data_IF_294593688234
#
_entry.id   IF_294593688234
#
_cell.length_a   1.000
_cell.length_b   1.000
_cell.length_c   1.000
_cell.angle_alpha   90.00
_cell.angle_beta   90.00
_cell.angle_gamma   90.00
#
_symmetry.space_group_name_H-M   'P 1'
#
loop_
_entity.id
_entity.type
_entity.pdbx_description
1 polymer ?
#
# COMPACT_ATOMS: atom_id res chain seq x y z
N UNK A 1 84.49 61.59 -23.83
CA UNK A 1 84.61 60.85 -21.98
C UNK A 1 83.32 59.98 -22.10
N UNK A 2 83.43 58.79 -22.32
CA UNK A 2 81.89 58.28 -22.38
C UNK A 2 81.37 57.15 -21.60
N UNK A 3 80.44 56.75 -21.15
CA UNK A 3 80.14 55.45 -20.96
C UNK A 3 79.43 54.45 -21.64
N UNK A 4 80.00 53.19 -21.85
CA UNK A 4 79.43 52.06 -22.63
C UNK A 4 77.92 51.98 -22.25
N UNK A 5 76.77 51.23 -22.91
CA UNK A 5 76.17 50.90 -22.95
C UNK A 5 76.19 49.08 -22.71
N UNK A 6 75.73 48.86 -21.67
CA UNK A 6 75.21 47.73 -21.64
C UNK A 6 73.89 46.81 -21.30
N UNK A 7 73.68 46.08 -22.73
CA UNK A 7 72.43 45.29 -22.78
C UNK A 7 72.58 43.82 -22.20
N UNK A 8 72.41 43.65 -21.28
CA UNK A 8 72.10 41.81 -20.89
C UNK A 8 70.47 41.57 -21.06
N UNK A 9 70.43 41.07 -22.03
CA UNK A 9 69.52 40.15 -22.28
C UNK A 9 69.89 38.79 -21.29
N UNK A 10 68.47 39.36 -20.31
CA UNK A 10 67.37 37.88 -19.79
C UNK A 10 66.78 36.93 -20.37
N UNK A 11 66.73 35.95 -20.28
CA UNK A 11 65.63 34.86 -20.74
C UNK A 11 64.70 34.66 -20.69
N UNK A 12 64.00 34.07 -21.81
CA UNK A 12 62.37 33.80 -21.68
C UNK A 12 61.94 32.63 -21.12
N UNK A 13 60.86 32.38 -20.34
CA UNK A 13 60.80 30.67 -19.52
C UNK A 13 60.68 30.77 -17.81
N UNK A 14 59.89 30.11 -17.07
CA UNK A 14 58.82 28.83 -17.14
C UNK A 14 57.03 29.55 -16.45
N UNK A 15 56.37 28.93 -17.55
CA UNK A 15 55.14 28.89 -16.49
C UNK A 15 55.47 27.97 -15.20
N UNK A 16 55.08 28.22 -13.93
CA UNK A 16 54.37 27.69 -12.77
C UNK A 16 53.16 27.16 -13.10
N UNK A 17 52.43 25.87 -13.39
CA UNK A 17 51.53 25.34 -13.09
C UNK A 17 52.03 24.12 -12.24
N UNK A 18 51.57 24.59 -10.55
CA UNK A 18 50.72 23.70 -9.95
C UNK A 18 49.65 23.46 -9.35
N UNK A 19 48.75 22.72 -9.60
CA UNK A 19 47.01 22.87 -9.13
C UNK A 19 47.85 21.66 -7.70
N UNK A 20 48.26 22.46 -6.48
CA UNK A 20 48.08 21.75 -5.39
C UNK A 20 46.30 20.70 -5.55
N UNK A 21 46.55 19.92 -6.61
CA UNK A 21 45.22 18.68 -5.88
C UNK A 21 45.77 18.23 -4.74
N UNK A 22 45.54 19.14 -3.51
CA UNK A 22 45.24 18.25 -2.34
C UNK A 22 44.74 16.80 -2.47
N UNK A 23 45.43 15.97 -2.10
CA UNK A 23 44.88 14.58 -1.97
C UNK A 23 44.04 14.79 -0.58
N UNK A 24 42.77 14.74 -1.09
CA UNK A 24 41.72 15.01 -0.28
C UNK A 24 41.77 13.13 0.50
N UNK A 25 42.20 13.16 1.92
CA UNK A 25 42.31 12.10 2.81
C UNK A 25 40.71 11.79 2.88
N UNK A 26 40.25 10.48 2.49
CA UNK A 26 38.97 10.45 3.53
C UNK A 26 38.81 10.62 5.09
N UNK A 27 37.93 11.70 5.53
CA UNK A 27 38.21 12.19 6.82
C UNK A 27 37.20 11.07 7.30
N UNK A 28 37.51 10.90 8.87
CA UNK A 28 37.01 10.50 9.74
C UNK A 28 35.23 10.52 9.69
N UNK A 29 34.84 11.92 9.55
CA UNK A 29 33.81 12.53 9.78
C UNK A 29 33.02 11.84 8.60
N UNK A 30 33.15 12.11 7.73
CA UNK A 30 32.32 11.16 6.24
C UNK A 30 32.14 9.79 6.40
N UNK A 31 33.08 9.02 6.83
CA UNK A 31 32.75 7.67 7.44
C UNK A 31 31.44 7.92 8.85
N UNK A 32 31.20 8.50 8.97
CA UNK A 32 30.43 8.59 10.22
C UNK A 32 29.36 9.09 9.80
N UNK A 33 29.21 10.19 8.76
CA UNK A 33 27.97 10.73 8.25
C UNK A 33 27.65 9.96 7.39
N UNK A 34 28.16 8.85 6.54
CA UNK A 34 28.10 7.82 5.85
C UNK A 34 27.06 7.09 6.32
N UNK A 35 28.08 6.58 7.13
CA UNK A 35 27.53 5.44 8.40
C UNK A 35 26.06 5.86 9.15
N UNK A 36 25.57 7.05 9.38
CA UNK A 36 24.82 7.72 9.67
C UNK A 36 23.54 7.86 8.94
N UNK A 37 23.89 7.85 7.65
CA UNK A 37 22.74 8.03 6.54
C UNK A 37 22.42 6.80 5.99
N UNK A 38 23.44 5.84 5.88
CA UNK A 38 22.86 4.51 5.65
C UNK A 38 22.40 3.88 7.20
N UNK A 39 22.29 4.21 8.17
CA UNK A 39 21.62 3.42 9.38
C UNK A 39 20.17 3.87 9.34
N UNK A 40 20.21 5.27 8.50
CA UNK A 40 18.70 6.10 8.75
C UNK A 40 17.79 5.54 7.75
N UNK A 41 18.43 5.45 6.75
CA UNK A 41 18.06 4.21 5.79
C UNK A 41 17.95 3.44 5.75
N UNK A 42 18.31 2.43 6.13
CA UNK A 42 18.33 1.06 6.80
C UNK A 42 16.86 1.31 7.29
N UNK A 43 16.52 2.08 9.00
CA UNK A 43 15.35 2.15 9.21
C UNK A 43 14.18 2.26 8.56
N UNK A 44 14.22 3.25 7.87
CA UNK A 44 13.24 3.25 7.42
C UNK A 44 12.85 2.24 5.89
N UNK A 45 13.94 2.06 5.41
CA UNK A 45 13.68 0.59 4.55
C UNK A 45 12.52 -1.11 5.50
N UNK A 46 12.94 -0.86 6.41
CA UNK A 46 12.22 -2.05 7.52
C UNK A 46 11.09 -1.46 7.83
N UNK A 47 10.96 -0.40 7.85
CA UNK A 47 9.45 0.10 8.67
C UNK A 47 8.53 -0.15 7.11
N UNK A 48 9.20 0.36 6.14
CA UNK A 48 8.32 0.12 4.77
C UNK A 48 8.04 -1.24 4.46
N UNK A 49 9.10 -2.05 4.93
CA UNK A 49 8.73 -3.67 4.45
C UNK A 49 7.82 -3.72 5.55
N UNK A 50 7.81 -3.72 6.53
CA UNK A 50 6.89 -4.16 7.76
C UNK A 50 5.61 -4.09 7.50
N UNK A 51 5.58 -2.47 6.96
CA UNK A 51 4.11 -2.33 6.69
C UNK A 51 3.58 -2.57 5.23
N UNK A 52 4.38 -3.42 4.39
CA UNK A 52 3.97 -3.84 2.59
C UNK A 52 3.39 -5.58 3.54
N UNK A 53 3.96 -6.17 4.42
CA UNK A 53 3.88 -7.09 4.84
C UNK A 53 2.18 -7.45 5.70
N UNK A 54 1.80 -6.11 6.40
CA UNK A 54 1.13 -5.43 7.05
C UNK A 54 -0.14 -5.51 6.05
N UNK A 55 -0.08 -5.00 4.71
CA UNK A 55 -0.91 -4.41 3.94
C UNK A 55 -1.34 -5.83 3.07
N UNK A 56 0.10 -6.53 2.58
CA UNK A 56 -0.08 -7.79 2.21
C UNK A 56 -1.34 -8.73 2.69
N UNK A 57 -1.54 -8.84 4.41
CA UNK A 57 -2.36 -9.71 4.68
C UNK A 57 -3.84 -9.41 5.34
N UNK A 58 -4.15 -7.96 5.28
CA UNK A 58 -5.41 -7.01 4.89
C UNK A 58 -5.57 -7.35 3.45
N UNK A 59 -4.96 -7.37 2.67
CA UNK A 59 -5.51 -7.41 1.32
C UNK A 59 -5.85 -8.83 1.01
N UNK A 60 -5.63 -9.93 1.62
CA UNK A 60 -5.82 -11.37 2.13
C UNK A 60 -7.18 -11.45 2.17
N UNK A 61 -7.12 -10.46 3.28
CA UNK A 61 -8.59 -11.32 4.51
C UNK A 61 -9.58 -10.59 3.52
N UNK A 62 -9.42 -9.40 2.80
CA UNK A 62 -10.36 -8.59 1.98
C UNK A 62 -11.00 -9.49 1.04
N UNK A 63 -9.97 -9.90 0.24
CA UNK A 63 -10.03 -10.76 -1.00
C UNK A 63 -11.14 -12.36 -0.94
N UNK A 64 -10.36 -12.41 0.83
CA UNK A 64 -11.37 -13.69 1.21
C UNK A 64 -13.06 -13.64 1.84
N UNK A 65 -13.34 -12.51 2.41
CA UNK A 65 -14.08 -11.78 2.59
C UNK A 65 -14.97 -11.73 1.42
N UNK A 66 -14.70 -11.35 0.88
CA UNK A 66 -15.43 -10.78 -0.58
C UNK A 66 -15.52 -12.05 -1.28
N UNK A 67 -14.94 -12.95 -1.35
CA UNK A 67 -14.94 -14.27 -2.17
C UNK A 67 -15.89 -15.05 -1.48
N UNK A 68 -16.01 -14.74 -0.38
CA UNK A 68 -17.16 -15.64 0.87
C UNK A 68 -18.47 -14.75 0.58
N UNK A 69 -18.31 -13.81 0.66
CA UNK A 69 -20.00 -12.84 0.38
C UNK A 69 -20.63 -13.29 -1.12
N UNK A 70 -19.46 -13.11 -2.20
CA UNK A 70 -20.04 -13.38 -3.20
C UNK A 70 -20.57 -15.30 -3.51
N UNK A 71 -20.03 -16.22 -2.89
CA UNK A 71 -20.54 -17.44 -2.75
C UNK A 71 -21.50 -17.50 -1.85
N UNK A 72 -21.97 -16.73 -0.59
CA UNK A 72 -22.92 -16.45 0.33
C UNK A 72 -23.79 -15.70 -0.36
N UNK A 73 -24.04 -14.67 -1.41
CA UNK A 73 -24.91 -14.36 -2.31
C UNK A 73 -25.42 -15.22 -3.55
N UNK A 74 -24.79 -16.01 -3.77
CA UNK A 74 -25.19 -17.46 -5.03
C UNK A 74 -26.12 -17.84 -4.52
N UNK A 75 -25.42 -18.58 -3.31
CA UNK A 75 -26.25 -19.66 -2.62
C UNK A 75 -27.44 -19.21 -2.00
N UNK A 76 -28.07 -18.04 -1.93
CA UNK A 76 -29.29 -17.29 -1.65
C UNK A 76 -29.95 -17.18 -2.64
N UNK A 77 -29.54 -16.73 -3.89
CA UNK A 77 -29.96 -16.20 -5.06
C UNK A 77 -30.31 -17.52 -5.84
N UNK A 78 -29.57 -18.59 -5.92
CA UNK A 78 -30.16 -20.11 -6.51
C UNK A 78 -31.68 -20.55 -6.25
N UNK A 79 -32.41 -20.05 -4.57
CA UNK A 79 -33.92 -20.30 -4.40
C UNK A 79 -34.23 -19.21 -4.94
N UNK A 80 -35.74 -19.43 -6.16
CA UNK A 80 -36.37 -18.71 -7.15
C UNK A 80 -37.10 -17.75 -6.04
N UNK A 81 -37.07 -18.03 -5.18
CA UNK A 81 -37.48 -16.81 -3.60
C UNK A 81 -36.65 -16.67 -2.42
N UNK A 82 -35.63 -16.21 -2.10
CA UNK A 82 -35.17 -15.66 -1.13
C UNK A 82 -36.07 -15.57 0.21
N UNK A 83 -36.25 -16.15 1.06
CA UNK A 83 -36.97 -15.89 2.15
C UNK A 83 -36.72 -13.87 2.28
N UNK A 84 -37.85 -13.10 3.29
CA UNK A 84 -37.60 -11.83 3.70
C UNK A 84 -37.23 -12.16 5.11
N UNK A 85 -35.92 -11.36 5.30
CA UNK A 85 -36.06 -11.45 6.94
C UNK A 85 -34.21 -11.08 6.61
N UNK A 86 -33.48 -11.37 8.39
CA UNK A 86 -32.37 -11.62 8.38
C UNK A 86 -31.81 -13.07 8.89
N UNK A 87 -31.00 -13.34 8.38
CA UNK A 87 -30.04 -14.83 9.07
C UNK A 87 -28.87 -14.16 8.94
N UNK A 88 -28.15 -14.91 10.12
CA UNK A 88 -26.73 -14.65 10.48
C UNK A 88 -26.21 -16.19 10.83
N UNK A 89 -24.52 -16.66 10.59
CA UNK A 89 -23.83 -17.90 10.96
C UNK A 89 -22.69 -17.37 10.83
N UNK A 90 -22.17 -18.47 11.10
CA UNK A 90 -20.64 -18.93 10.89
C UNK A 90 -20.00 -19.28 9.44
N UNK A 91 -19.17 -18.83 8.70
CA UNK A 91 -18.48 -19.54 7.94
C UNK A 91 -17.45 -20.89 9.09
N UNK A 92 -18.28 -22.27 8.36
CA UNK A 92 -17.24 -23.52 9.11
C UNK A 92 -15.76 -23.89 8.06
N UNK A 93 -14.96 -24.04 9.01
CA UNK A 93 -13.62 -24.57 8.14
C UNK A 93 -13.84 -25.09 6.66
N UNK A 94 -13.16 -24.35 5.96
CA UNK A 94 -11.61 -24.09 6.23
C UNK A 94 -11.58 -22.43 6.84
N UNK A 95 -12.44 -21.31 6.43
CA UNK A 95 -12.44 -20.41 7.00
C UNK A 95 -13.03 -19.90 8.18
N UNK A 96 -12.14 -19.95 9.26
CA UNK A 96 -12.23 -19.46 10.44
C UNK A 96 -11.36 -17.96 10.78
N UNK A 97 -11.81 -17.03 11.16
CA UNK A 97 -13.17 -16.52 11.97
C UNK A 97 -13.81 -15.92 11.30
N UNK A 98 -14.49 -15.92 9.90
CA UNK A 98 -15.44 -14.87 9.19
C UNK A 98 -17.15 -15.27 9.51
N UNK A 99 -17.80 -14.48 9.95
CA UNK A 99 -18.84 -13.94 10.32
C UNK A 99 -19.80 -13.32 9.05
N UNK A 100 -21.21 -14.24 8.83
CA UNK A 100 -21.79 -13.74 7.99
C UNK A 100 -23.42 -13.09 8.55
N UNK A 101 -23.70 -12.16 8.13
CA UNK A 101 -25.04 -11.65 8.00
C UNK A 101 -25.80 -11.49 6.60
N UNK A 102 -27.00 -12.14 6.32
CA UNK A 102 -27.82 -11.92 4.97
C UNK A 102 -29.35 -10.78 5.56
N UNK A 103 -29.36 -10.07 4.59
CA UNK A 103 -30.75 -9.29 4.91
C UNK A 103 -31.37 -9.44 3.85
N UNK A 104 -32.82 -9.50 3.24
CA UNK A 104 -33.67 -9.29 2.28
C UNK A 104 -35.04 -8.38 2.61
N UNK A 105 -34.91 -7.35 2.26
CA UNK A 105 -35.92 -6.63 2.26
C UNK A 105 -36.63 -6.22 0.95
N UNK A 106 -37.81 -5.68 1.36
CA UNK A 106 -38.55 -4.69 -0.16
C UNK A 106 -37.69 -3.68 -0.48
N UNK A 107 -38.31 -3.50 -1.23
CA UNK A 107 -37.03 -1.28 -1.15
C UNK A 107 -38.86 -1.00 -1.78
N UNK A 108 -38.39 0.52 -1.64
CA UNK A 108 -39.89 1.54 -2.07
C UNK A 108 -40.10 1.37 -3.45
N UNK A 109 -39.53 0.94 -4.48
CA UNK A 109 -39.98 1.00 -5.66
C UNK A 109 -40.39 -0.20 -5.81
N UNK A 110 -41.09 -1.21 -5.35
CA UNK A 110 -41.70 -1.83 -5.56
C UNK A 110 -43.29 -1.18 -6.06
N UNK A 111 -43.98 -2.07 -7.33
CA UNK A 111 -45.18 -1.39 -7.42
C UNK A 111 -45.81 -2.29 -7.76
N UNK A 112 -47.54 -2.14 -7.75
CA UNK A 112 -48.33 -2.96 -7.90
C UNK A 112 -48.14 -4.38 -9.17
N UNK A 113 -47.43 -4.38 -9.70
CA UNK A 113 -47.21 -5.02 -11.10
C UNK A 113 -45.60 -5.53 -11.17
N UNK A 114 -44.74 -5.28 -9.98
CA UNK A 114 -43.06 -5.19 -9.92
C UNK A 114 -43.01 -5.18 -8.58
N UNK A 115 -42.76 -6.55 -7.92
CA UNK A 115 -41.97 -6.44 -6.75
C UNK A 115 -39.86 -6.71 -6.80
N UNK A 116 -39.61 -5.18 -6.27
CA UNK A 116 -37.78 -5.40 -6.29
C UNK A 116 -37.64 -5.28 -4.61
N UNK A 117 -36.86 -6.07 -4.62
CA UNK A 117 -36.28 -6.74 -3.43
C UNK A 117 -34.50 -6.55 -3.29
N UNK A 118 -34.02 -6.26 -2.06
CA UNK A 118 -32.66 -5.83 -2.16
C UNK A 118 -32.40 -7.45 -1.17
N UNK A 119 -31.11 -7.80 -1.74
CA UNK A 119 -30.56 -8.92 -0.88
C UNK A 119 -29.02 -8.36 -0.55
N UNK A 120 -28.98 -8.34 0.59
CA UNK A 120 -27.31 -7.81 1.53
C UNK A 120 -26.87 -8.93 1.74
N UNK A 121 -25.71 -9.31 1.73
CA UNK A 121 -25.03 -9.66 2.24
C UNK A 121 -24.02 -9.10 2.95
N UNK A 122 -23.50 -9.27 4.17
CA UNK A 122 -22.04 -8.67 4.62
C UNK A 122 -21.41 -9.63 5.21
N UNK A 123 -19.72 -9.74 5.26
CA UNK A 123 -18.60 -11.11 5.81
C UNK A 123 -18.61 -10.10 6.81
N UNK A 124 -18.43 -10.23 7.81
CA UNK A 124 -17.08 -9.68 9.08
C UNK A 124 -16.42 -10.81 9.32
N UNK A 125 -14.55 -10.16 10.08
CA UNK A 125 -14.10 -10.86 10.69
C UNK A 125 -13.15 -9.54 11.91
N UNK A 126 -12.38 -10.57 12.63
CA UNK A 126 -11.63 -9.70 13.51
C UNK A 126 -12.23 -9.14 14.69
N UNK A 127 -11.79 -8.51 15.36
CA UNK A 127 -12.66 -8.21 16.73
C UNK A 127 -13.27 -6.57 16.58
N UNK A 128 -12.91 -6.09 15.39
CA UNK A 128 -13.16 -4.87 15.07
C UNK A 128 -14.32 -4.96 13.91
N UNK A 129 -15.57 -3.59 14.49
CA UNK A 129 -17.07 -3.86 14.12
C UNK A 129 -16.65 -3.43 12.35
N UNK A 130 -15.34 -2.88 11.81
CA UNK A 130 -14.78 -1.75 10.50
C UNK A 130 -14.19 -3.26 9.53
N UNK A 131 -13.99 -4.31 9.99
CA UNK A 131 -13.35 -5.26 9.06
C UNK A 131 -14.47 -5.96 8.16
N UNK A 132 -15.26 -5.82 7.24
CA UNK A 132 -16.24 -6.10 6.70
C UNK A 132 -16.41 -6.05 4.91
N UNK A 133 -16.96 -7.14 4.32
CA UNK A 133 -16.83 -6.84 3.21
C UNK A 133 -18.78 -6.64 3.06
N UNK A 134 -19.23 -6.15 2.33
CA UNK A 134 -20.58 -6.14 2.24
C UNK A 134 -21.07 -5.70 0.04
N UNK A 135 -21.94 -7.09 -0.15
CA UNK A 135 -22.69 -7.32 -1.17
C UNK A 135 -23.68 -6.93 -1.18
N UNK A 136 -24.32 -5.89 -2.33
CA UNK A 136 -26.12 -5.30 -2.60
C UNK A 136 -26.40 -6.19 -3.48
N UNK A 137 -27.57 -6.69 -4.01
CA UNK A 137 -28.05 -6.86 -5.43
C UNK A 137 -29.43 -6.37 -5.27
N UNK A 138 -30.24 -5.81 -6.55
CA UNK A 138 -31.25 -5.59 -6.13
C UNK A 138 -32.02 -7.43 -7.37
N UNK A 139 -33.17 -7.80 -6.89
CA UNK A 139 -33.86 -8.71 -7.48
C UNK A 139 -35.30 -8.44 -7.49
N UNK A 140 -35.94 -8.64 -9.06
CA UNK A 140 -37.18 -8.03 -9.40
C UNK A 140 -37.86 -9.59 -9.22
N UNK A 141 -39.20 -9.89 -8.84
CA UNK A 141 -39.78 -10.47 -8.57
C UNK A 141 -41.07 -10.27 -9.16
#
# INVERSE_FOLDING_TARGET
MRPPFSVLLSPFSSRHPRAAAGAAGFTLLEVLIAVAILGTTLVAVLQLHASTVSMAARAEELATGARLAKSRMVDLLKDSTPASGEEEGDFVAPDPPYHWTTRVEETPYSTQQVRVVEVSVEVSWGPAPNERVRVRTYRVK
#
